data_IF_030675325143
#
_entry.id   IF_030675325143
#
_cell.length_a   1.000
_cell.length_b   1.000
_cell.length_c   1.000
_cell.angle_alpha   90.00
_cell.angle_beta   90.00
_cell.angle_gamma   90.00
#
_symmetry.space_group_name_H-M   'P 1'
#
loop_
_entity.id
_entity.type
_entity.pdbx_description
1 polymer ?
#
# COMPACT_ATOMS: atom_id res chain seq x y z
N UNK A 1 -20.87 57.17 51.99
CA UNK A 1 -20.86 55.73 51.70
C UNK A 1 -20.13 55.97 50.46
N UNK A 2 -19.28 55.74 50.32
CA UNK A 2 -18.33 56.03 48.45
C UNK A 2 -18.43 55.05 47.78
N UNK A 3 -18.99 54.99 46.71
CA UNK A 3 -19.48 54.09 45.60
C UNK A 3 -18.13 53.81 44.90
N UNK A 4 -17.51 52.39 44.79
CA UNK A 4 -16.45 51.74 43.96
C UNK A 4 -16.72 51.56 42.89
N UNK A 5 -16.53 52.53 41.75
CA UNK A 5 -16.73 52.31 40.11
C UNK A 5 -15.54 51.38 40.33
N UNK A 6 -15.61 50.32 39.57
CA UNK A 6 -14.51 49.10 39.14
C UNK A 6 -13.62 50.09 38.47
N UNK A 7 -12.43 49.85 38.05
CA UNK A 7 -11.54 49.94 37.28
C UNK A 7 -11.76 49.73 35.68
N UNK A 8 -11.69 50.64 34.86
CA UNK A 8 -12.04 50.89 33.70
C UNK A 8 -11.22 49.93 32.88
N UNK A 9 -10.11 49.52 33.11
CA UNK A 9 -9.06 48.32 32.81
C UNK A 9 -10.00 46.94 32.50
N UNK A 10 -10.68 46.69 33.62
CA UNK A 10 -11.23 45.39 33.90
C UNK A 10 -12.62 45.27 32.78
N UNK A 11 -13.39 46.26 32.94
CA UNK A 11 -14.18 46.13 31.54
C UNK A 11 -14.03 45.55 30.74
N UNK A 12 -13.11 46.50 30.07
CA UNK A 12 -12.11 46.55 28.74
C UNK A 12 -11.80 44.96 28.13
N UNK A 13 -11.18 44.62 29.30
CA UNK A 13 -10.15 42.97 29.22
C UNK A 13 -11.56 41.62 28.92
N UNK A 14 -12.14 42.53 29.56
CA UNK A 14 -13.38 41.25 30.01
C UNK A 14 -14.20 41.54 28.70
N UNK A 15 -14.71 42.73 28.07
CA UNK A 15 -15.34 43.05 26.72
C UNK A 15 -14.78 42.52 25.68
N UNK A 16 -13.34 42.36 25.73
CA UNK A 16 -12.09 41.80 24.37
C UNK A 16 -12.45 40.36 24.44
N UNK A 17 -12.29 39.63 25.67
CA UNK A 17 -12.40 38.08 26.03
C UNK A 17 -13.67 37.88 25.22
N UNK A 18 -14.75 38.51 25.55
CA UNK A 18 -16.39 38.17 25.28
C UNK A 18 -16.23 38.01 23.91
N UNK A 19 -15.61 38.84 23.16
CA UNK A 19 -15.69 39.45 21.93
C UNK A 19 -15.03 38.36 21.51
N UNK A 20 -13.85 38.00 21.32
CA UNK A 20 -13.14 36.63 21.42
C UNK A 20 -13.69 35.34 20.87
N UNK A 21 -14.25 35.56 22.11
CA UNK A 21 -14.88 34.04 22.30
C UNK A 21 -16.06 33.87 21.53
N UNK A 22 -17.29 35.07 21.30
CA UNK A 22 -17.74 34.88 20.31
C UNK A 22 -17.67 35.11 18.62
N UNK A 23 -16.68 35.56 18.86
CA UNK A 23 -15.89 35.41 17.13
C UNK A 23 -15.55 33.90 16.33
N UNK A 24 -14.88 33.24 17.75
CA UNK A 24 -14.71 31.63 17.31
C UNK A 24 -16.12 30.96 16.78
N UNK A 25 -15.65 30.26 15.92
CA UNK A 25 -16.54 29.46 14.87
C UNK A 25 -17.17 28.07 16.04
N UNK A 26 -15.54 27.68 16.40
CA UNK A 26 -16.01 26.29 17.03
C UNK A 26 -16.78 26.78 18.69
N UNK A 27 -17.78 25.54 19.21
CA UNK A 27 -18.20 25.50 20.01
C UNK A 27 -17.53 25.75 21.60
N UNK A 28 -17.49 26.90 22.52
CA UNK A 28 -16.92 27.22 23.51
C UNK A 28 -17.23 26.96 24.43
N UNK A 29 -16.99 26.35 26.05
CA UNK A 29 -17.17 26.54 26.94
C UNK A 29 -16.37 26.58 27.68
N UNK A 30 -16.63 27.26 28.98
CA UNK A 30 -15.23 27.84 30.41
C UNK A 30 -16.15 27.04 31.45
N UNK A 31 -15.72 25.76 32.28
CA UNK A 31 -16.21 25.59 33.68
C UNK A 31 -15.22 25.75 34.56
N UNK A 32 -15.74 26.08 36.23
CA UNK A 32 -15.29 26.52 37.10
C UNK A 32 -14.76 25.17 37.52
N UNK A 33 -14.02 25.19 38.71
CA UNK A 33 -13.25 24.23 39.82
C UNK A 33 -14.68 23.09 40.24
N UNK A 34 -15.43 23.53 40.34
CA UNK A 34 -17.13 22.24 40.04
C UNK A 34 -17.65 21.48 38.94
N UNK A 35 -16.86 22.13 37.60
CA UNK A 35 -17.19 21.66 36.72
C UNK A 35 -18.47 22.27 36.20
N UNK A 36 -18.86 23.81 36.52
CA UNK A 36 -20.34 24.51 36.82
C UNK A 36 -20.05 24.99 35.49
N UNK A 37 -20.86 25.64 34.45
CA UNK A 37 -20.63 26.56 32.86
C UNK A 37 -20.32 28.24 33.79
N UNK A 38 -19.31 28.63 33.22
CA UNK A 38 -19.21 30.14 33.76
C UNK A 38 -19.41 30.48 32.10
N UNK A 39 -18.61 30.41 31.28
CA UNK A 39 -19.31 30.86 30.07
C UNK A 39 -19.00 29.87 29.10
N UNK A 40 -20.00 30.26 27.93
CA UNK A 40 -20.14 29.82 26.98
C UNK A 40 -20.23 30.52 25.51
N UNK A 41 -19.57 30.08 24.60
CA UNK A 41 -19.52 30.72 23.16
C UNK A 41 -21.11 30.78 22.40
N UNK A 42 -20.90 32.00 21.66
CA UNK A 42 -22.73 31.90 20.52
C UNK A 42 -22.75 30.51 19.67
N UNK A 43 -21.78 30.15 19.17
CA UNK A 43 -21.54 28.93 18.52
C UNK A 43 -21.77 27.47 19.61
N UNK A 44 -21.76 27.19 20.52
CA UNK A 44 -22.40 26.76 21.65
C UNK A 44 -23.46 26.56 21.54
N UNK A 45 -24.50 28.13 21.85
CA UNK A 45 -25.59 28.18 22.00
C UNK A 45 -26.50 27.44 20.94
N UNK A 46 -26.27 28.08 19.38
CA UNK A 46 -26.74 27.97 18.56
C UNK A 46 -26.19 26.13 18.12
N UNK A 47 -25.42 25.74 17.63
CA UNK A 47 -24.94 24.04 17.48
C UNK A 47 -25.28 22.86 18.32
N UNK A 48 -25.65 23.92 20.14
CA UNK A 48 -26.66 22.73 20.44
C UNK A 48 -27.49 22.83 21.16
N UNK A 49 -28.49 24.08 20.37
CA UNK A 49 -29.97 24.50 20.21
C UNK A 49 -29.77 24.49 21.72
N UNK A 50 -29.45 25.09 22.99
CA UNK A 50 -29.14 24.99 24.03
C UNK A 50 -30.14 27.05 24.16
N UNK A 51 -30.42 27.17 25.30
CA UNK A 51 -31.19 28.39 25.84
C UNK A 51 -29.64 28.73 26.81
N UNK A 52 -29.15 29.73 26.83
CA UNK A 52 -27.82 30.74 28.21
C UNK A 52 -28.65 30.52 29.57
N UNK A 53 -29.76 30.50 29.39
CA UNK A 53 -30.55 30.60 30.78
C UNK A 53 -30.27 29.25 31.61
N UNK A 54 -30.45 28.66 31.00
CA UNK A 54 -30.54 26.74 30.98
C UNK A 54 -28.92 26.11 30.94
N UNK A 55 -27.90 26.99 30.82
CA UNK A 55 -26.36 26.70 30.82
C UNK A 55 -25.42 27.24 32.08
N UNK A 56 -25.49 28.44 32.21
CA UNK A 56 -24.96 29.04 32.97
C UNK A 56 -24.96 28.56 34.66
N UNK A 57 -23.96 28.42 35.51
CA UNK A 57 -24.68 27.52 36.54
C UNK A 57 -24.37 26.01 36.78
N UNK A 58 -25.55 25.79 35.97
CA UNK A 58 -25.52 24.00 36.04
C UNK A 58 -24.17 23.48 35.44
N UNK A 59 -23.72 22.43 36.04
CA UNK A 59 -22.99 20.99 35.66
C UNK A 59 -22.89 20.79 34.23
N UNK A 60 -22.21 20.22 33.50
CA UNK A 60 -21.57 19.66 32.41
C UNK A 60 -22.63 18.59 31.79
N UNK A 61 -22.43 17.91 32.98
CA UNK A 61 -23.14 16.68 33.54
C UNK A 61 -24.59 16.71 32.91
N UNK A 62 -25.25 18.08 34.07
CA UNK A 62 -26.40 18.07 33.90
C UNK A 62 -27.16 19.44 32.44
N UNK A 63 -26.02 19.29 31.19
CA UNK A 63 -27.08 20.39 30.03
C UNK A 63 -27.57 18.96 29.71
N UNK A 64 -28.33 20.05 28.91
CA UNK A 64 -29.56 18.65 28.26
C UNK A 64 -30.55 17.61 28.90
N UNK A 65 -30.23 16.24 28.04
CA UNK A 65 -30.86 15.11 28.68
C UNK A 65 -29.81 14.44 29.34
N UNK A 66 -28.73 14.92 29.85
CA UNK A 66 -27.67 13.99 30.48
C UNK A 66 -26.78 13.69 29.20
N UNK A 67 -26.83 14.29 28.06
CA UNK A 67 -25.68 13.87 26.58
C UNK A 67 -24.53 13.96 26.87
N UNK A 68 -23.70 15.19 27.88
CA UNK A 68 -22.33 15.13 28.62
C UNK A 68 -22.22 14.44 29.80
N UNK A 69 -23.19 13.94 30.21
CA UNK A 69 -23.31 12.39 31.83
C UNK A 69 -21.82 11.46 30.52
N UNK A 70 -21.05 11.26 30.86
CA UNK A 70 -19.99 10.21 30.25
C UNK A 70 -19.03 9.70 31.13
N UNK A 71 -19.19 8.77 31.66
CA UNK A 71 -18.22 8.21 32.83
C UNK A 71 -16.81 8.30 32.74
N UNK A 72 -16.26 8.55 31.50
CA UNK A 72 -15.11 8.85 31.26
C UNK A 72 -14.41 10.16 31.22
N UNK A 73 -15.73 10.95 31.30
CA UNK A 73 -15.68 12.25 31.12
C UNK A 73 -15.07 12.87 32.13
N UNK A 74 -15.88 12.86 33.53
CA UNK A 74 -15.10 13.69 34.65
C UNK A 74 -13.92 12.95 34.73
N UNK A 75 -13.24 11.80 34.64
CA UNK A 75 -11.77 11.28 34.81
C UNK A 75 -10.90 12.26 33.56
N UNK A 76 -11.49 12.72 32.61
CA UNK A 76 -10.79 13.25 31.51
C UNK A 76 -11.05 14.99 32.46
N UNK A 77 -11.45 15.19 32.55
CA UNK A 77 -11.60 16.51 32.98
C UNK A 77 -10.82 16.98 33.97
N UNK A 78 -10.95 15.55 35.05
CA UNK A 78 -9.60 15.91 36.46
C UNK A 78 -8.39 16.07 35.93
N UNK A 79 -8.27 15.10 34.90
CA UNK A 79 -7.01 14.48 34.06
C UNK A 79 -6.23 16.47 33.74
N UNK A 80 -7.07 17.38 32.92
CA UNK A 80 -7.06 18.48 32.57
C UNK A 80 -6.54 19.34 33.62
N UNK A 81 -7.17 18.91 34.48
CA UNK A 81 -6.63 20.06 35.98
C UNK A 81 -6.02 19.98 36.45
N UNK A 82 -5.47 18.38 36.01
CA UNK A 82 -3.97 17.92 36.65
C UNK A 82 -2.61 18.81 36.29
N UNK A 83 -1.19 18.18 36.53
CA UNK A 83 -0.13 18.81 35.90
C UNK A 83 0.09 18.73 34.47
N UNK A 84 -0.46 18.25 33.77
CA UNK A 84 -0.21 18.39 32.22
C UNK A 84 -1.41 19.47 31.34
N UNK A 85 -2.04 20.28 31.92
CA UNK A 85 -2.72 21.43 31.58
C UNK A 85 -3.50 21.28 30.61
N UNK A 86 -3.04 20.44 29.80
CA UNK A 86 -3.78 20.47 28.55
C UNK A 86 -4.03 18.53 27.71
N UNK A 87 -5.59 18.64 27.34
CA UNK A 87 -5.85 17.23 26.87
C UNK A 87 -6.80 17.76 25.25
N UNK A 88 -6.11 16.94 24.34
CA UNK A 88 -6.12 16.84 23.00
C UNK A 88 -7.11 15.70 22.58
N UNK A 89 -8.02 16.10 21.59
CA UNK A 89 -8.66 14.94 20.51
C UNK A 89 -9.25 13.66 21.51
N UNK A 90 -10.03 13.99 22.49
CA UNK A 90 -11.25 13.56 22.91
C UNK A 90 -12.34 13.45 22.34
N UNK A 91 -12.48 11.85 21.80
CA UNK A 91 -13.41 11.60 20.73
C UNK A 91 -14.87 11.50 21.61
N UNK A 92 -16.27 11.81 21.27
CA UNK A 92 -16.88 11.25 21.91
C UNK A 92 -18.40 11.47 20.78
N UNK A 93 -18.74 10.12 20.27
CA UNK A 93 -19.63 9.93 19.56
C UNK A 93 -21.27 9.79 21.04
N UNK A 94 -22.10 10.03 20.14
CA UNK A 94 -23.19 10.37 21.09
C UNK A 94 -24.67 10.86 19.64
N UNK A 95 -25.73 10.31 20.49
CA UNK A 95 -27.24 10.86 19.93
C UNK A 95 -26.97 12.23 20.80
N UNK A 96 -27.37 13.30 20.02
CA UNK A 96 -27.51 14.79 21.19
C UNK A 96 -28.82 15.14 20.68
N UNK A 97 -29.80 15.45 22.00
CA UNK A 97 -31.46 15.65 21.96
C UNK A 97 -31.24 16.97 20.65
N UNK A 98 -32.22 17.16 20.09
CA UNK A 98 -32.46 18.35 18.42
C UNK A 98 -31.42 17.96 17.60
N UNK A 99 -30.04 17.57 17.28
CA UNK A 99 -29.30 17.73 16.56
C UNK A 99 -28.79 16.38 15.88
N UNK A 100 -29.09 15.26 16.80
CA UNK A 100 -29.63 13.81 16.21
C UNK A 100 -27.80 13.67 16.82
N UNK A 101 -27.13 12.31 15.88
CA UNK A 101 -26.28 11.85 16.11
C UNK A 101 -25.00 12.51 15.68
N UNK A 102 -23.84 12.48 16.57
CA UNK A 102 -22.51 13.39 16.25
C UNK A 102 -21.35 12.76 17.06
N UNK A 103 -20.13 12.84 16.25
CA UNK A 103 -19.22 12.78 16.63
C UNK A 103 -18.40 14.21 16.78
N UNK A 104 -18.29 14.08 18.25
CA UNK A 104 -17.61 15.83 18.43
C UNK A 104 -16.09 15.47 19.07
N UNK A 105 -15.36 16.13 18.78
CA UNK A 105 -13.69 16.23 19.42
C UNK A 105 -13.37 17.56 20.51
N UNK A 106 -13.25 16.79 21.35
CA UNK A 106 -13.17 17.82 22.70
C UNK A 106 -11.85 18.25 23.03
N UNK A 107 -11.38 19.36 22.98
CA UNK A 107 -9.76 19.99 23.10
C UNK A 107 -9.91 20.63 24.45
N UNK A 108 -9.45 20.28 25.65
CA UNK A 108 -9.53 20.85 27.42
C UNK A 108 -8.40 21.27 27.64
N UNK A 109 -8.22 22.73 28.05
CA UNK A 109 -7.52 23.68 28.57
C UNK A 109 -7.45 24.36 30.24
N UNK A 110 -6.46 23.75 30.97
CA UNK A 110 -6.54 24.75 32.26
C UNK A 110 -6.31 25.88 32.04
N UNK A 111 -7.24 26.81 32.67
CA UNK A 111 -7.08 28.05 32.80
C UNK A 111 -6.14 28.41 33.84
N UNK A 112 -4.65 29.12 33.63
CA UNK A 112 -4.11 29.60 34.44
C UNK A 112 -4.26 31.16 34.87
N UNK A 113 -5.04 31.19 35.56
CA UNK A 113 -5.13 32.98 36.27
C UNK A 113 -5.18 33.37 37.49
N UNK A 114 -5.26 34.11 38.31
CA UNK A 114 -4.97 34.21 39.58
C UNK A 114 -6.46 34.50 40.16
N UNK A 115 -7.39 34.59 39.82
CA UNK A 115 -9.18 35.01 39.78
C UNK A 115 -9.34 33.92 39.11
N UNK A 116 -8.91 32.77 38.45
CA UNK A 116 -9.53 31.56 38.06
C UNK A 116 -8.82 29.82 38.07
N UNK A 117 -8.33 29.89 39.44
CA UNK A 117 -7.88 28.83 39.68
C UNK A 117 -8.75 27.88 39.57
N UNK A 118 -8.39 26.51 38.93
CA UNK A 118 -8.88 25.02 38.71
C UNK A 118 -9.90 25.22 37.18
N UNK A 119 -10.07 26.45 36.63
CA UNK A 119 -11.01 26.88 35.43
C UNK A 119 -10.72 25.93 34.37
N UNK A 120 -11.34 25.59 33.47
CA UNK A 120 -10.49 24.54 32.07
C UNK A 120 -11.57 25.45 31.00
N UNK A 121 -11.04 25.56 29.66
CA UNK A 121 -11.91 26.03 28.71
C UNK A 121 -11.74 24.60 27.76
N UNK A 122 -13.08 23.83 27.25
CA UNK A 122 -13.51 23.19 26.43
C UNK A 122 -13.67 23.84 25.00
N UNK A 123 -12.34 23.49 24.23
CA UNK A 123 -13.40 23.78 22.82
C UNK A 123 -13.79 22.07 21.96
N UNK A 124 -15.25 22.36 21.15
CA UNK A 124 -15.66 21.35 20.44
C UNK A 124 -15.83 21.23 19.50
N UNK A 125 -15.47 20.69 18.67
CA UNK A 125 -15.37 20.26 17.06
C UNK A 125 -16.86 19.36 17.00
N UNK A 126 -17.25 19.67 15.66
CA UNK A 126 -18.08 18.16 15.06
C UNK A 126 -17.51 18.00 13.86
N UNK A 127 -17.11 16.47 14.07
CA UNK A 127 -16.12 15.88 12.96
C UNK A 127 -17.26 14.87 12.41
N UNK A 128 -18.24 15.00 12.58
CA UNK A 128 -19.26 13.79 12.18
C UNK A 128 -19.31 13.57 10.56
N UNK A 129 -19.56 14.58 10.19
CA UNK A 129 -19.28 14.57 8.45
C UNK A 129 -17.87 13.87 8.16
N UNK A 130 -17.07 14.65 8.43
CA UNK A 130 -15.35 14.08 7.98
C UNK A 130 -15.28 12.77 8.59
N UNK A 131 -15.69 12.11 9.81
CA UNK A 131 -15.67 10.81 10.76
C UNK A 131 -16.39 9.79 9.24
N UNK A 132 -17.34 10.25 8.95
CA UNK A 132 -18.58 9.24 8.21
C UNK A 132 -17.65 9.26 6.90
N UNK A 133 -16.94 10.31 5.66
CA UNK A 133 -16.27 10.22 5.21
C UNK A 133 -15.19 9.59 4.82
N UNK A 134 -14.50 9.65 5.97
CA UNK A 134 -13.49 8.56 6.19
C UNK A 134 -14.17 7.13 6.18
N UNK A 135 -14.53 6.93 7.49
CA UNK A 135 -15.25 5.25 7.53
C UNK A 135 -15.41 5.22 6.17
N UNK A 136 -16.32 5.85 5.04
CA UNK A 136 -17.07 5.54 3.88
C UNK A 136 -15.93 4.90 2.79
N UNK A 137 -14.89 5.57 2.71
CA UNK A 137 -13.14 5.87 2.00
C UNK A 137 -12.60 4.70 2.73
N UNK A 138 -12.60 4.19 3.74
CA UNK A 138 -11.96 2.97 4.32
C UNK A 138 -12.59 1.89 4.38
N UNK A 139 -14.12 2.06 4.21
CA UNK A 139 -15.03 0.40 3.98
C UNK A 139 -14.34 0.42 1.87
N UNK A 140 -14.61 1.38 1.54
CA UNK A 140 -14.29 0.70 -0.19
C UNK A 140 -12.97 0.72 -0.56
N UNK A 141 -12.18 1.08 0.22
CA UNK A 141 -10.98 0.41 -0.11
C UNK A 141 -10.65 -1.16 0.46
N UNK A 142 -11.52 -1.34 1.02
CA UNK A 142 -11.35 -2.94 1.63
C UNK A 142 -11.60 -3.59 1.22
N UNK A 143 -12.89 -3.21 0.18
CA UNK A 143 -14.26 -3.78 -0.37
C UNK A 143 -13.46 -3.67 -2.40
N UNK A 144 -12.42 -2.44 -2.33
CA UNK A 144 -11.23 -2.77 -3.42
C UNK A 144 -10.58 -3.31 -3.28
N UNK A 145 -10.35 -3.58 -2.87
CA UNK A 145 -8.66 -5.14 -1.97
C UNK A 145 -9.79 -6.41 -1.98
N UNK A 146 -10.44 -6.93 -1.62
CA UNK A 146 -11.13 -7.69 -1.71
C UNK A 146 -11.67 -7.99 -3.10
N UNK A 147 -12.37 -7.27 -4.01
CA UNK A 147 -11.92 -7.15 -5.13
C UNK A 147 -10.95 -7.50 -6.28
N UNK A 148 -10.29 -6.68 -5.78
CA UNK A 148 -8.73 -7.14 -6.75
C UNK A 148 -8.28 -8.54 -6.09
N UNK A 149 -8.07 -9.11 -4.87
CA UNK A 149 -7.92 -11.12 -4.78
C UNK A 149 -8.97 -11.21 -5.28
N UNK A 150 -10.02 -11.50 -5.34
CA UNK A 150 -11.09 -12.29 -6.35
C UNK A 150 -10.64 -12.43 -7.81
N UNK A 151 -10.22 -11.15 -8.53
CA UNK A 151 -10.15 -11.13 -9.59
C UNK A 151 -8.83 -11.98 -9.94
N UNK A 152 -7.70 -12.14 -9.13
CA UNK A 152 -7.18 -12.28 -9.66
C UNK A 152 -6.50 -13.62 -8.98
N UNK A 153 -7.34 -14.00 -7.91
CA UNK A 153 -7.59 -15.93 -8.16
C UNK A 153 -8.01 -16.60 -9.26
N UNK A 154 -9.47 -15.43 -9.78
CA UNK A 154 -10.23 -15.93 -11.31
C UNK A 154 -9.19 -16.05 -12.23
N UNK A 155 -8.07 -15.35 -12.19
CA UNK A 155 -7.12 -15.00 -13.35
C UNK A 155 -6.41 -16.57 -12.97
N UNK A 156 -5.80 -16.38 -12.06
CA UNK A 156 -4.60 -17.75 -12.12
C UNK A 156 -5.64 -19.06 -12.35
N UNK A 157 -6.91 -19.11 -12.11
CA UNK A 157 -7.84 -19.95 -12.02
C UNK A 157 -7.54 -20.55 -13.82
N UNK A 158 -7.87 -19.39 -14.12
CA UNK A 158 -8.45 -19.63 -15.87
C UNK A 158 -6.72 -19.93 -16.36
N UNK A 159 -5.81 -19.45 -15.76
CA UNK A 159 -4.75 -20.03 -16.63
C UNK A 159 -3.99 -21.00 -16.38
N UNK A 160 -4.80 -21.70 -15.49
CA UNK A 160 -4.65 -23.04 -14.82
C UNK A 160 -5.68 -23.52 -15.89
N UNK A 161 -6.53 -23.49 -15.80
CA UNK A 161 -7.17 -24.07 -17.13
C UNK A 161 -6.98 -24.43 -18.60
N UNK A 162 -6.13 -23.36 -18.79
CA UNK A 162 -5.96 -22.93 -19.94
C UNK A 162 -4.62 -24.00 -20.61
N UNK A 163 -3.94 -24.17 -19.11
CA UNK A 163 -2.55 -25.00 -19.13
C UNK A 163 -3.00 -26.22 -19.37
N UNK A 164 -4.29 -26.61 -19.14
CA UNK A 164 -4.84 -27.90 -18.79
C UNK A 164 -5.19 -28.38 -20.00
N UNK A 165 -5.28 -27.44 -20.84
CA UNK A 165 -6.57 -27.49 -22.09
C UNK A 165 -5.02 -27.98 -23.23
N UNK A 166 -3.69 -26.72 -22.99
CA UNK A 166 -2.62 -27.04 -23.90
C UNK A 166 -1.99 -28.63 -23.69
N UNK A 167 -1.95 -29.38 -22.54
CA UNK A 167 -1.47 -30.32 -22.08
C UNK A 167 -2.21 -31.32 -22.48
N UNK A 168 -3.90 -31.29 -22.37
CA UNK A 168 -4.22 -32.62 -23.00
C UNK A 168 -4.67 -32.66 -24.62
N UNK A 169 -4.31 -31.46 -25.02
CA UNK A 169 -4.27 -31.14 -26.75
C UNK A 169 -2.81 -32.17 -26.78
N UNK A 170 -1.72 -32.04 -26.63
CA UNK A 170 -0.35 -32.46 -26.59
C UNK A 170 -0.63 -33.78 -26.78
N UNK A 171 -0.98 -34.48 -25.70
CA UNK A 171 -1.50 -36.11 -25.53
C UNK A 171 -2.29 -36.37 -26.85
N UNK A 172 -3.42 -35.55 -27.61
CA UNK A 172 -4.25 -35.93 -28.57
C UNK A 172 -3.50 -35.79 -29.71
N UNK A 173 -2.29 -35.42 -29.81
CA UNK A 173 -1.77 -34.65 -31.74
C UNK A 173 -0.74 -35.72 -31.74
N UNK A 174 -1.08 -36.75 -32.66
CA UNK A 174 -0.06 -37.37 -33.46
C UNK A 174 1.34 -36.71 -34.31
N UNK A 175 1.29 -35.52 -34.17
CA UNK A 175 2.65 -34.90 -34.55
C UNK A 175 3.34 -34.33 -33.92
N UNK A 176 4.78 -35.17 -33.92
CA UNK A 176 5.72 -34.48 -32.76
C UNK A 176 5.95 -32.85 -32.64
N UNK A 177 6.20 -32.62 -33.72
CA UNK A 177 6.41 -31.09 -33.34
C UNK A 177 5.57 -30.27 -33.06
N UNK A 178 3.97 -30.89 -33.60
CA UNK A 178 2.84 -29.72 -32.66
C UNK A 178 2.32 -30.02 -31.56
N UNK A 179 2.92 -31.35 -30.88
CA UNK A 179 2.48 -32.03 -29.20
C UNK A 179 4.54 -31.04 -28.87
N UNK A 180 5.39 -30.71 -29.08
CA UNK A 180 6.21 -30.35 -28.73
C UNK A 180 5.94 -28.69 -28.42
N UNK A 181 5.26 -27.75 -29.77
CA UNK A 181 4.83 -26.27 -29.43
C UNK A 181 3.53 -26.52 -28.76
N UNK A 182 2.62 -27.11 -28.34
CA UNK A 182 2.09 -27.33 -27.44
C UNK A 182 2.34 -27.25 -25.98
N UNK A 183 3.64 -28.33 -25.85
CA UNK A 183 4.26 -28.22 -24.39
C UNK A 183 4.95 -26.94 -24.24
N UNK A 184 5.17 -26.63 -24.77
CA UNK A 184 6.17 -24.78 -24.67
C UNK A 184 4.88 -23.94 -24.56
N UNK A 185 4.05 -24.20 -25.31
CA UNK A 185 2.52 -23.14 -24.92
C UNK A 185 1.84 -23.50 -23.40
N UNK A 186 2.17 -24.86 -23.04
CA UNK A 186 1.69 -25.15 -21.38
C UNK A 186 2.49 -24.34 -20.86
N UNK A 187 3.88 -24.45 -20.72
CA UNK A 187 5.18 -24.00 -20.09
C UNK A 187 4.95 -22.92 -19.90
N UNK A 188 4.58 -21.77 -20.74
CA UNK A 188 4.62 -20.55 -20.91
C UNK A 188 3.63 -20.10 -19.98
N UNK A 189 2.37 -20.85 -20.31
CA UNK A 189 1.03 -20.09 -19.46
C UNK A 189 1.55 -20.47 -17.51
N UNK A 190 2.09 -21.51 -17.52
CA UNK A 190 2.01 -21.74 -16.65
C UNK A 190 3.50 -20.95 -15.60
N UNK A 191 4.42 -19.98 -16.48
CA UNK A 191 5.35 -19.28 -15.86
C UNK A 191 4.53 -17.73 -15.89
N UNK A 192 3.48 -17.74 -16.71
CA UNK A 192 2.75 -16.28 -16.58
C UNK A 192 1.75 -16.37 -15.16
N UNK A 193 1.52 -17.28 -14.66
CA UNK A 193 0.34 -17.57 -13.75
C UNK A 193 1.42 -17.49 -12.60
N UNK A 194 2.67 -17.96 -12.55
CA UNK A 194 3.74 -18.01 -11.67
C UNK A 194 4.11 -16.45 -11.09
N UNK A 195 4.05 -15.88 -12.26
CA UNK A 195 4.41 -14.44 -12.50
C UNK A 195 3.30 -13.29 -11.64
N UNK A 196 2.09 -14.13 -12.07
CA UNK A 196 0.78 -13.39 -11.13
C UNK A 196 0.85 -13.57 -9.84
N UNK A 197 0.95 -14.77 -9.39
CA UNK A 197 1.38 -15.52 -8.32
C UNK A 197 2.22 -14.24 -7.56
N UNK A 198 3.20 -14.07 -7.34
CA UNK A 198 4.41 -13.68 -6.77
C UNK A 198 4.21 -11.96 -6.66
N UNK A 199 2.97 -11.34 -7.80
CA UNK A 199 3.23 -9.91 -7.75
C UNK A 199 2.13 -9.51 -6.24
N UNK A 200 1.00 -10.44 -6.50
CA UNK A 200 0.01 -10.04 -5.18
C UNK A 200 0.62 -9.66 -4.00
N UNK A 201 1.67 -9.55 -3.36
CA UNK A 201 2.43 -9.29 -2.05
C UNK A 201 2.23 -8.02 -2.11
N UNK A 202 2.12 -6.74 -3.19
CA UNK A 202 2.21 -5.65 -3.26
C UNK A 202 1.06 -5.12 -3.61
N UNK A 203 -0.08 -5.21 -2.48
CA UNK A 203 -1.48 -4.26 -2.59
C UNK A 203 -1.08 -2.89 -2.02
N UNK A 204 -1.78 -1.76 -2.80
CA UNK A 204 -1.76 -0.64 -2.52
C UNK A 204 -1.05 0.37 -3.41
N UNK A 205 -0.59 -0.30 -4.52
CA UNK A 205 0.33 0.36 -5.66
C UNK A 205 1.52 0.68 -4.97
N UNK A 206 2.40 0.20 -4.58
CA UNK A 206 3.63 0.22 -4.04
C UNK A 206 4.71 -0.18 -4.74
N UNK A 207 5.94 0.97 -5.12
CA UNK A 207 6.42 -0.43 -6.36
C UNK A 207 6.97 -1.03 -5.55
N UNK A 208 7.36 -2.97 -6.04
CA UNK A 208 7.55 -3.94 -6.19
C UNK A 208 8.86 -4.01 -5.82
N UNK A 209 9.51 -4.38 -4.55
CA UNK A 209 10.54 -5.10 -4.64
C UNK A 209 11.33 -5.78 -5.67
N UNK A 210 12.32 -5.67 -6.05
CA UNK A 210 12.43 -6.77 -7.22
C UNK A 210 13.41 -7.73 -6.80
N UNK A 211 14.42 -7.61 -5.56
CA UNK A 211 14.85 -8.62 -5.39
C UNK A 211 14.35 -10.05 -4.54
N UNK A 212 12.82 -10.12 -3.66
CA UNK A 212 12.65 -10.96 -3.23
C UNK A 212 11.37 -11.49 -4.72
N UNK A 213 11.06 -10.91 -5.38
CA UNK A 213 10.36 -10.73 -6.14
C UNK A 213 11.19 -11.89 -7.62
N UNK A 214 12.14 -11.74 -7.25
CA UNK A 214 12.95 -12.39 -8.95
C UNK A 214 13.47 -13.30 -8.25
N UNK A 215 14.12 -13.51 -6.91
CA UNK A 215 14.75 -14.75 -6.12
C UNK A 215 13.04 -15.44 -5.99
N UNK A 216 12.42 -15.48 -5.66
CA UNK A 216 11.00 -16.28 -5.82
C UNK A 216 10.76 -16.96 -7.09
N UNK A 217 10.22 -15.85 -8.36
CA UNK A 217 10.13 -16.55 -9.23
C UNK A 217 11.32 -17.59 -9.79
N UNK A 218 12.69 -17.43 -10.19
CA UNK A 218 13.46 -18.10 -10.02
C UNK A 218 13.32 -19.61 -9.24
N UNK A 219 13.65 -19.55 -8.32
CA UNK A 219 12.65 -20.72 -7.46
C UNK A 219 11.66 -21.41 -7.45
N UNK A 220 10.58 -21.00 -8.41
CA UNK A 220 9.20 -21.42 -8.86
C UNK A 220 9.62 -22.33 -9.88
N UNK A 221 10.24 -21.28 -11.10
CA UNK A 221 10.59 -21.90 -12.71
C UNK A 221 11.59 -22.56 -12.22
N UNK A 222 12.56 -23.05 -11.41
CA UNK A 222 13.48 -24.02 -11.24
C UNK A 222 12.84 -25.68 -10.99
N UNK A 223 12.11 -25.17 -9.69
CA UNK A 223 11.64 -26.20 -9.16
C UNK A 223 10.46 -26.84 -10.53
N UNK A 224 10.12 -25.80 -11.04
CA UNK A 224 8.80 -26.66 -12.26
C UNK A 224 9.80 -27.35 -13.53
N UNK A 225 10.70 -26.89 -13.90
CA UNK A 225 11.39 -27.00 -15.12
C UNK A 225 12.87 -27.93 -14.89
N UNK A 226 13.34 -27.63 -14.16
CA UNK A 226 14.34 -28.85 -13.43
C UNK A 226 14.12 -30.24 -13.09
N UNK A 227 14.39 -31.58 -13.79
CA UNK A 227 13.82 -32.57 -12.99
C UNK A 227 14.60 -33.22 -11.75
N UNK A 228 14.70 -33.57 -11.03
CA UNK A 228 14.68 -33.93 -9.75
C UNK A 228 15.63 -35.09 -10.13
N UNK A 229 16.76 -35.60 -9.85
CA UNK A 229 17.75 -36.33 -9.06
C UNK A 229 18.78 -37.02 -10.10
N UNK A 230 18.79 -36.17 -11.27
CA UNK A 230 20.13 -36.50 -12.41
C UNK A 230 20.97 -35.11 -12.68
N UNK A 231 22.63 -35.20 -12.75
CA UNK A 231 22.99 -34.02 -12.86
C UNK A 231 22.72 -32.56 -12.92
N UNK A 232 22.28 -32.06 -11.59
CA UNK A 232 21.34 -31.06 -12.24
C UNK A 232 21.85 -29.57 -12.80
N UNK A 233 20.79 -29.24 -13.09
CA UNK A 233 21.32 -27.93 -13.63
C UNK A 233 21.03 -26.93 -12.73
N UNK A 234 21.95 -26.55 -12.57
CA UNK A 234 22.14 -25.42 -11.33
C UNK A 234 21.62 -23.76 -11.80
N UNK A 235 20.87 -23.05 -11.05
CA UNK A 235 19.90 -22.13 -11.67
C UNK A 235 20.39 -21.36 -10.20
N UNK A 236 21.14 -20.43 -10.38
CA UNK A 236 21.92 -19.14 -9.24
C UNK A 236 21.06 -17.71 -9.84
N UNK A 237 20.97 -16.54 -8.88
CA UNK A 237 19.96 -15.84 -9.04
C UNK A 237 21.05 -14.61 -8.29
N UNK A 238 21.43 -13.39 -8.92
CA UNK A 238 21.40 -12.67 -8.37
C UNK A 238 21.27 -11.15 -8.56
N UNK A 239 20.74 -10.55 -7.51
CA UNK A 239 19.83 -9.54 -7.65
C UNK A 239 20.39 -8.13 -6.83
N UNK A 240 21.16 -6.77 -7.43
CA UNK A 240 21.79 -5.64 -6.71
C UNK A 240 20.43 -4.70 -6.97
N UNK A 241 19.51 -4.57 -5.53
CA UNK A 241 18.45 -3.66 -5.55
C UNK A 241 16.91 -3.40 -6.13
N UNK A 242 16.46 -2.29 -6.81
CA UNK A 242 15.98 -2.00 -7.92
C UNK A 242 14.02 -1.79 -7.17
N UNK A 243 13.33 -1.33 -7.63
CA UNK A 243 11.91 -1.09 -7.10
C UNK A 243 11.51 -0.92 -8.66
N UNK A 244 10.32 -1.42 -8.67
CA UNK A 244 9.65 -1.42 -10.15
C UNK A 244 8.12 -1.40 -9.68
N UNK A 245 7.35 -0.61 -10.95
CA UNK A 245 5.83 -1.14 -10.70
C UNK A 245 5.38 -2.47 -11.60
N UNK A 246 4.17 -2.79 -11.18
CA UNK A 246 3.59 -4.33 -11.10
C UNK A 246 3.80 -4.35 -13.09
N UNK A 247 3.50 -3.21 -13.57
CA UNK A 247 3.63 -3.52 -15.14
C UNK A 247 5.04 -3.67 -15.72
N UNK A 248 6.17 -3.48 -15.13
CA UNK A 248 7.46 -3.44 -15.21
C UNK A 248 8.40 -4.98 -14.91
N UNK A 249 7.58 -4.95 -13.11
CA UNK A 249 8.32 -6.46 -12.56
C UNK A 249 7.48 -7.60 -13.49
N UNK A 250 5.94 -7.27 -14.01
CA UNK A 250 5.41 -8.04 -15.36
C UNK A 250 6.56 -8.45 -16.09
N UNK A 251 6.96 -8.22 -17.25
CA UNK A 251 7.64 -7.87 -18.51
C UNK A 251 9.14 -8.66 -17.67
N UNK A 252 9.49 -8.07 -17.02
CA UNK A 252 10.85 -8.54 -16.14
C UNK A 252 11.39 -10.07 -15.93
N UNK A 253 9.68 -10.14 -15.52
CA UNK A 253 9.42 -12.01 -15.14
C UNK A 253 9.16 -12.64 -16.33
N UNK A 254 8.53 -12.11 -17.03
CA UNK A 254 8.24 -12.98 -18.54
C UNK A 254 9.25 -12.81 -19.36
N UNK A 255 10.09 -11.56 -19.68
CA UNK A 255 11.73 -11.35 -20.07
C UNK A 255 12.24 -12.75 -19.23
N UNK A 256 12.65 -13.44 -18.05
CA UNK A 256 13.40 -14.26 -17.74
C UNK A 256 13.20 -15.57 -17.91
N UNK A 257 11.29 -15.70 -17.89
CA UNK A 257 11.12 -17.08 -18.12
C UNK A 257 11.21 -17.28 -19.42
N UNK A 258 11.00 -16.86 -20.41
CA UNK A 258 11.61 -16.67 -21.86
C UNK A 258 12.87 -17.33 -21.63
N UNK A 259 13.70 -16.45 -21.37
CA UNK A 259 15.05 -17.24 -21.86
C UNK A 259 15.47 -18.02 -20.84
N UNK A 260 15.05 -18.44 -19.38
CA UNK A 260 15.05 -19.35 -19.01
C UNK A 260 14.54 -21.04 -19.58
N UNK A 261 13.41 -20.66 -20.27
CA UNK A 261 12.99 -21.81 -21.31
C UNK A 261 13.94 -21.75 -22.19
N UNK A 262 14.53 -21.01 -22.54
CA UNK A 262 15.20 -21.38 -23.77
C UNK A 262 16.66 -21.38 -23.50
N UNK A 263 17.28 -21.32 -22.59
CA UNK A 263 18.78 -22.11 -21.53
C UNK A 263 18.18 -23.63 -21.80
N UNK A 264 17.41 -23.97 -21.01
CA UNK A 264 16.86 -25.37 -20.53
C UNK A 264 16.36 -26.23 -22.07
N UNK A 265 16.16 -25.57 -22.98
CA UNK A 265 16.26 -26.27 -24.28
C UNK A 265 17.15 -26.48 -25.09
N UNK A 266 17.80 -25.47 -25.27
CA UNK A 266 19.32 -24.95 -26.32
C UNK A 266 20.25 -25.62 -25.81
N UNK A 267 20.68 -24.92 -24.54
CA UNK A 267 21.86 -25.10 -24.05
C UNK A 267 22.91 -26.03 -23.96
N UNK A 268 21.41 -27.02 -23.47
CA UNK A 268 22.29 -28.31 -22.39
C UNK A 268 21.66 -29.55 -23.28
N UNK A 269 21.92 -29.96 -24.87
CA UNK A 269 21.48 -31.16 -25.32
C UNK A 269 22.46 -32.12 -24.73
N UNK A 270 23.75 -32.64 -24.24
CA UNK A 270 24.04 -33.44 -23.60
C UNK A 270 24.42 -32.87 -22.24
N UNK A 271 23.66 -33.74 -21.33
CA UNK A 271 23.76 -34.06 -19.54
C UNK A 271 25.32 -33.61 -19.37
N UNK A 272 25.69 -32.43 -18.66
CA UNK A 272 26.98 -32.79 -18.18
C UNK A 272 26.88 -32.33 -16.70
N UNK A 273 27.75 -32.92 -15.75
CA UNK A 273 27.86 -32.23 -14.40
C UNK A 273 28.15 -30.50 -14.45
N UNK A 274 27.83 -29.73 -13.78
CA UNK A 274 28.21 -28.65 -13.56
C UNK A 274 27.34 -27.52 -14.52
N UNK A 275 26.42 -28.12 -15.35
CA UNK A 275 25.13 -26.85 -16.22
C UNK A 275 24.49 -25.98 -15.16
N UNK A 276 25.06 -24.80 -15.75
CA UNK A 276 25.11 -23.76 -14.72
C UNK A 276 23.70 -22.72 -15.78
N UNK A 277 23.07 -22.09 -15.14
CA UNK A 277 22.11 -21.06 -15.53
C UNK A 277 22.18 -19.70 -14.64
N UNK A 278 22.60 -18.67 -14.96
CA UNK A 278 22.86 -17.63 -14.31
C UNK A 278 21.58 -16.51 -14.29
N UNK A 279 20.73 -16.17 -13.65
CA UNK A 279 19.80 -14.76 -13.61
C UNK A 279 20.54 -13.76 -12.98
N UNK A 280 20.77 -12.44 -13.51
CA UNK A 280 21.38 -11.67 -12.96
C UNK A 280 20.54 -10.33 -13.22
N UNK A 281 20.17 -9.15 -12.00
CA UNK A 281 19.95 -7.90 -12.01
C UNK A 281 19.98 -7.04 -11.51
N UNK A 282 21.28 -6.07 -11.99
CA UNK A 282 21.44 -4.72 -11.16
C UNK A 282 20.77 -3.53 -11.77
N UNK A 283 20.52 -2.90 -10.53
CA UNK A 283 20.12 -1.72 -10.98
C UNK A 283 20.54 -0.54 -10.36
N UNK A 284 21.38 0.60 -11.34
CA UNK A 284 21.61 1.69 -10.64
C UNK A 284 20.64 3.29 -11.51
N UNK A 285 19.65 3.45 -10.57
CA UNK A 285 18.75 4.01 -10.90
C UNK A 285 19.09 5.45 -11.57
N UNK A 286 18.65 6.11 -13.06
CA UNK A 286 17.43 5.23 -13.01
C UNK A 286 17.13 4.46 -14.20
N UNK A 287 18.80 3.67 -14.65
CA UNK A 287 19.50 2.61 -15.15
C UNK A 287 19.14 1.37 -14.97
N UNK A 288 18.93 -0.09 -15.64
CA UNK A 288 19.07 -0.99 -14.82
C UNK A 288 19.64 -2.44 -16.07
N UNK A 289 20.11 -3.45 -15.59
CA UNK A 289 20.71 -4.52 -16.47
C UNK A 289 20.13 -5.99 -16.37
N UNK A 290 19.28 -6.21 -16.81
CA UNK A 290 19.10 -7.74 -16.12
C UNK A 290 19.36 -8.75 -17.96
N UNK A 291 20.73 -10.11 -17.32
CA UNK A 291 20.60 -10.75 -17.72
C UNK A 291 20.83 -12.23 -17.48
N UNK A 292 21.00 -13.09 -18.63
CA UNK A 292 20.03 -14.68 -18.39
C UNK A 292 21.75 -15.15 -19.02
N UNK A 293 22.74 -15.85 -18.48
CA UNK A 293 23.49 -16.83 -18.84
C UNK A 293 23.05 -18.14 -18.97
N UNK A 294 23.99 -18.94 -19.50
CA UNK A 294 24.06 -20.40 -19.75
C UNK A 294 25.09 -20.44 -19.78
N UNK A 295 25.72 -21.71 -19.08
CA UNK A 295 27.12 -22.44 -19.67
C UNK A 295 27.29 -23.38 -20.57
N UNK A 296 26.09 -23.31 -21.38
CA UNK A 296 25.95 -24.39 -22.65
C UNK A 296 26.90 -24.70 -23.78
N UNK A 297 26.17 -24.90 -25.14
CA UNK A 297 27.19 -25.34 -26.07
C UNK A 297 26.91 -23.70 -27.07
N UNK A 298 26.34 -22.90 -26.66
CA UNK A 298 26.19 -21.64 -27.08
C UNK A 298 25.31 -21.74 -28.70
N UNK A 299 24.94 -21.14 -29.66
CA UNK A 299 24.73 -20.90 -30.84
C UNK A 299 25.47 -21.34 -31.56
N UNK A 300 26.71 -21.65 -31.83
CA UNK A 300 27.79 -21.50 -32.96
C UNK A 300 27.27 -23.29 -33.12
N UNK A 301 26.88 -23.83 -32.17
CA UNK A 301 26.72 -25.58 -32.55
C UNK A 301 25.49 -25.74 -33.20
N UNK A 302 24.19 -25.00 -32.90
CA UNK A 302 23.03 -24.85 -33.38
C UNK A 302 22.89 -24.67 -34.84
N UNK A 303 22.64 -25.62 -35.75
CA UNK A 303 22.03 -26.06 -37.16
C UNK A 303 21.43 -24.68 -37.65
N UNK A 304 22.19 -23.88 -39.02
CA UNK A 304 21.37 -23.30 -40.02
C UNK A 304 20.07 -22.94 -39.71
N UNK A 305 19.09 -23.83 -39.47
CA UNK A 305 18.01 -24.16 -39.65
C UNK A 305 16.82 -23.16 -39.07
N UNK A 306 17.58 -22.43 -38.19
CA UNK A 306 17.00 -21.50 -36.84
C UNK A 306 17.30 -20.16 -37.05
N UNK A 307 17.68 -19.72 -38.71
CA UNK A 307 17.39 -18.38 -38.57
C UNK A 307 15.98 -17.31 -37.95
N UNK A 308 15.24 -18.20 -37.94
CA UNK A 308 14.19 -17.30 -38.01
C UNK A 308 13.63 -17.63 -36.43
N UNK A 309 14.04 -16.29 -35.36
CA UNK A 309 13.93 -16.02 -33.72
C UNK A 309 12.46 -16.61 -33.66
N UNK A 310 12.30 -17.73 -33.16
CA UNK A 310 11.13 -18.33 -32.57
C UNK A 310 10.41 -17.21 -31.58
N UNK A 311 9.27 -17.77 -31.12
CA UNK A 311 7.97 -16.94 -30.59
C UNK A 311 8.06 -16.53 -29.44
N UNK A 312 9.48 -17.48 -28.53
CA UNK A 312 10.58 -16.88 -27.91
C UNK A 312 11.28 -15.55 -27.20
N UNK A 313 11.61 -15.40 -28.25
CA UNK A 313 12.63 -14.31 -29.14
C UNK A 313 11.96 -12.98 -29.22
N UNK A 314 10.56 -13.37 -30.28
CA UNK A 314 9.64 -12.13 -30.34
C UNK A 314 9.58 -11.67 -29.45
N UNK A 315 8.99 -12.64 -28.38
CA UNK A 315 8.38 -11.89 -26.58
C UNK A 315 9.30 -11.25 -26.09
N UNK A 316 10.61 -11.61 -26.23
CA UNK A 316 11.56 -11.15 -25.31
C UNK A 316 11.82 -9.35 -25.94
N UNK A 317 11.63 -9.68 -27.36
CA UNK A 317 12.29 -8.25 -28.22
C UNK A 317 10.90 -7.23 -27.76
N UNK A 318 9.72 -7.76 -27.70
CA UNK A 318 8.79 -7.12 -27.73
C UNK A 318 8.29 -6.35 -26.36
N UNK A 319 8.89 -6.97 -25.51
CA UNK A 319 8.76 -7.06 -24.01
C UNK A 319 9.75 -5.68 -23.49
N UNK A 320 11.16 -6.16 -24.26
CA UNK A 320 12.39 -5.41 -24.29
C UNK A 320 11.86 -3.97 -24.61
N UNK A 321 11.36 -3.49 -25.97
CA UNK A 321 10.91 -2.48 -26.16
C UNK A 321 9.27 -1.51 -25.74
N UNK A 322 9.07 -2.37 -25.21
CA UNK A 322 8.23 -2.02 -23.58
C UNK A 322 8.42 -0.89 -22.75
N UNK A 323 9.83 -1.69 -22.57
CA UNK A 323 10.57 -1.56 -21.33
C UNK A 323 11.63 -0.01 -21.54
N UNK A 324 11.47 0.01 -22.78
CA UNK A 324 12.63 1.24 -23.32
C UNK A 324 13.80 0.84 -23.66
N UNK A 325 13.63 -0.87 -23.32
CA UNK A 325 15.06 -1.16 -22.95
C UNK A 325 15.93 -2.15 -24.30
N UNK A 326 17.19 -2.53 -24.53
CA UNK A 326 17.94 -2.94 -25.24
C UNK A 326 18.26 -4.56 -25.42
N UNK A 327 17.61 -5.50 -26.45
CA UNK A 327 18.10 -6.68 -25.97
C UNK A 327 19.94 -6.85 -26.66
N UNK A 328 20.86 -7.62 -26.16
CA UNK A 328 22.19 -7.79 -26.47
C UNK A 328 22.22 -9.32 -26.06
N UNK A 329 22.55 -10.52 -27.23
CA UNK A 329 22.93 -11.44 -26.61
C UNK A 329 24.61 -12.11 -27.57
N UNK A 330 25.49 -12.40 -26.75
CA UNK A 330 26.38 -13.45 -26.91
C UNK A 330 26.50 -14.71 -26.96
N UNK A 331 27.04 -15.18 -27.73
CA UNK A 331 26.76 -16.53 -27.79
C UNK A 331 28.60 -17.16 -28.36
N UNK A 332 28.66 -18.01 -27.89
CA UNK A 332 30.29 -18.92 -27.56
C UNK A 332 30.01 -19.63 -27.20
N UNK A 333 31.77 -20.51 -27.89
CA UNK A 333 31.69 -21.97 -27.11
C UNK A 333 31.60 -22.36 -25.80
N UNK A 334 31.29 -21.34 -25.34
CA UNK A 334 31.43 -21.20 -23.34
C UNK A 334 29.90 -20.79 -22.95
N UNK A 335 28.66 -20.82 -23.87
CA UNK A 335 27.61 -20.96 -23.87
C UNK A 335 26.89 -19.19 -24.70
N UNK A 336 25.52 -19.03 -23.82
CA UNK A 336 24.98 -17.69 -24.02
C UNK A 336 24.76 -16.97 -23.02
N UNK A 337 24.68 -15.90 -23.60
CA UNK A 337 24.50 -14.91 -22.49
C UNK A 337 23.18 -13.51 -23.65
N UNK A 338 22.35 -13.93 -23.05
CA UNK A 338 21.15 -12.62 -22.87
C UNK A 338 20.85 -11.50 -22.02
N UNK A 339 21.18 -10.30 -22.27
CA UNK A 339 21.07 -9.02 -21.92
C UNK A 339 20.44 -8.04 -21.98
N UNK A 340 19.35 -7.73 -21.13
CA UNK A 340 18.13 -6.61 -21.43
C UNK A 340 18.64 -5.23 -20.89
N UNK A 341 19.04 -4.14 -21.49
CA UNK A 341 19.78 -3.16 -20.88
C UNK A 341 19.02 -1.62 -21.31
N UNK A 342 18.52 -0.95 -20.03
CA UNK A 342 17.79 0.20 -20.01
C UNK A 342 18.60 1.57 -19.44
N UNK A 343 18.72 2.56 -20.40
CA UNK A 343 19.80 3.51 -19.64
C UNK A 343 20.73 3.39 -20.89
N UNK A 344 21.69 4.21 -19.95
CA UNK A 344 23.00 3.76 -20.62
C UNK A 344 24.49 2.90 -19.75
N UNK A 345 23.53 1.68 -18.97
CA UNK A 345 24.11 0.93 -18.64
C UNK A 345 24.69 -0.29 -19.64
N UNK A 346 26.51 -0.15 -19.42
CA UNK A 346 27.16 -1.17 -20.13
C UNK A 346 27.00 -2.76 -19.96
N UNK A 347 26.78 -3.73 -20.68
CA UNK A 347 26.87 -5.21 -20.78
C UNK A 347 27.70 -5.28 -19.50
N UNK A 348 27.88 -6.30 -18.88
CA UNK A 348 29.00 -6.77 -17.51
C UNK A 348 29.39 -7.98 -18.51
#
# INVERSE_FOLDING_TARGET
>A
MPSSTPPRGIEASNALAQAIVDTVREPLIVLDADLRVIVASRSFYRDFQVDPKDTIGKRLSELGDGQWDLPSFDVFLERAKSEAGVVEDYEVEREFPGIGHRVMLLNVRKLVDEHSAGSVLIAIEDVTERRAIERERDELLRQKELLLEEMQHRVSNSLQIIASILLMKARAVSSEETRTHLHDAHKRVLAVAAVQKHLHASVGGEPIQLEPYLIQLCASLGGAMIPEGKDAIVMTVHVSGGRATSGVAVSLGLIITELVINALKHAFPVQKTGNLIHVAYDADDPNWALSVTDNGVGKAHLSLVDEKGGLGTSIVSALASQLDARVMTMSGDNGTSVSILHGELKAA
#
